data_IF_100606182304
#
_entry.id   IF_100606182304
#
_cell.length_a   1.000
_cell.length_b   1.000
_cell.length_c   1.000
_cell.angle_alpha   90.00
_cell.angle_beta   90.00
_cell.angle_gamma   90.00
#
_symmetry.space_group_name_H-M   'P 1'
#
loop_
_entity.id
_entity.type
_entity.pdbx_description
1 polymer ?
#
# COMPACT_ATOMS: atom_id res chain seq x y z
N UNK A 1 67.39 8.93 -22.31
CA UNK A 1 66.71 7.85 -21.76
C UNK A 1 65.59 7.74 -20.48
N UNK A 2 65.98 8.79 -19.47
CA UNK A 2 65.85 9.21 -18.56
C UNK A 2 63.92 10.20 -18.72
N UNK A 3 64.03 10.80 -19.65
CA UNK A 3 62.68 11.64 -19.81
C UNK A 3 61.93 10.65 -20.20
N UNK A 4 61.87 9.75 -21.10
CA UNK A 4 61.15 8.77 -21.31
C UNK A 4 60.17 8.02 -20.22
N UNK A 5 61.07 7.98 -19.57
CA UNK A 5 60.44 6.67 -18.09
C UNK A 5 59.76 7.68 -17.16
N UNK A 6 60.46 9.02 -17.14
CA UNK A 6 59.35 9.99 -16.08
C UNK A 6 58.16 10.17 -16.66
N UNK A 7 58.43 10.97 -18.14
CA UNK A 7 56.95 10.65 -18.92
C UNK A 7 55.66 9.66 -18.70
N UNK A 8 56.61 8.11 -18.83
CA UNK A 8 55.68 6.45 -18.60
C UNK A 8 55.02 6.52 -17.20
N UNK A 9 56.18 7.12 -16.48
CA UNK A 9 55.51 6.96 -14.59
C UNK A 9 54.54 7.27 -14.29
N UNK A 10 54.82 8.90 -14.99
CA UNK A 10 53.31 10.01 -14.68
C UNK A 10 52.00 9.55 -15.28
N UNK A 11 52.22 8.82 -16.47
CA UNK A 11 50.86 8.83 -17.27
C UNK A 11 50.18 7.91 -16.73
N UNK A 12 51.12 6.81 -16.25
CA UNK A 12 50.48 5.25 -15.43
C UNK A 12 49.58 5.86 -13.82
N UNK A 13 50.22 6.89 -13.52
CA UNK A 13 49.82 7.40 -11.90
C UNK A 13 48.35 8.21 -12.43
N UNK A 14 48.33 8.62 -13.66
CA UNK A 14 47.15 9.54 -14.02
C UNK A 14 46.11 8.69 -14.11
N UNK A 15 46.28 7.36 -15.36
CA UNK A 15 45.54 6.26 -15.67
C UNK A 15 44.74 5.50 -14.09
N UNK A 16 45.63 5.49 -13.17
CA UNK A 16 45.58 4.90 -12.35
C UNK A 16 44.43 5.86 -11.01
N UNK A 17 44.81 7.06 -11.17
CA UNK A 17 43.93 7.87 -10.78
C UNK A 17 42.55 7.72 -11.47
N UNK A 18 42.51 8.33 -12.94
CA UNK A 18 41.65 8.02 -13.89
C UNK A 18 40.25 6.74 -13.63
N UNK A 19 40.73 5.70 -13.76
CA UNK A 19 40.14 4.54 -13.17
C UNK A 19 40.06 4.00 -11.46
N UNK A 20 40.54 5.10 -10.83
CA UNK A 20 40.07 5.20 -9.42
C UNK A 20 39.07 6.13 -9.28
N UNK A 21 39.05 7.22 -10.07
CA UNK A 21 38.19 8.38 -9.92
C UNK A 21 36.72 7.74 -10.72
N UNK A 22 36.92 6.87 -11.98
CA UNK A 22 35.59 6.07 -12.67
C UNK A 22 35.26 5.38 -11.62
N UNK A 23 35.72 4.52 -10.75
CA UNK A 23 35.43 3.42 -9.85
C UNK A 23 34.50 4.21 -8.09
N UNK A 24 34.85 5.37 -8.25
CA UNK A 24 34.45 5.89 -7.25
C UNK A 24 33.11 6.56 -7.93
N UNK A 25 32.77 6.67 -9.23
CA UNK A 25 32.14 7.22 -9.69
C UNK A 25 30.83 6.42 -10.36
N UNK A 26 30.65 5.14 -9.76
CA UNK A 26 29.33 4.39 -9.59
C UNK A 26 28.55 5.18 -9.27
N UNK A 27 27.62 5.41 -9.48
CA UNK A 27 26.23 6.02 -8.30
C UNK A 27 25.86 5.17 -7.66
N UNK A 28 25.83 5.31 -6.37
CA UNK A 28 25.14 4.43 -5.35
C UNK A 28 23.63 4.18 -6.23
N UNK A 29 23.46 2.81 -6.59
CA UNK A 29 22.23 2.41 -7.49
C UNK A 29 21.41 2.90 -6.90
N UNK A 30 20.28 3.85 -7.54
CA UNK A 30 19.37 4.33 -7.06
C UNK A 30 18.77 3.31 -6.40
N UNK A 31 18.09 4.55 -5.34
CA UNK A 31 17.16 3.80 -4.66
C UNK A 31 15.73 4.58 -4.77
N UNK A 32 15.51 4.25 -6.49
CA UNK A 32 14.49 4.51 -7.26
C UNK A 32 13.07 3.80 -6.29
N UNK A 33 12.82 4.61 -5.37
CA UNK A 33 11.20 3.67 -5.02
C UNK A 33 10.85 3.39 -5.76
N UNK A 34 10.18 2.08 -6.31
CA UNK A 34 9.50 1.74 -7.82
C UNK A 34 8.09 2.02 -7.26
N UNK A 35 7.25 2.04 -8.69
CA UNK A 35 5.73 2.53 -7.83
C UNK A 35 5.08 1.26 -7.58
N UNK A 36 6.15 0.21 -7.67
CA UNK A 36 5.24 -1.28 -7.21
C UNK A 36 5.39 -1.31 -5.60
N UNK A 37 6.72 -0.83 -5.40
CA UNK A 37 7.15 -1.04 -3.80
C UNK A 37 6.11 0.15 -3.21
N UNK A 38 5.71 1.62 -3.74
CA UNK A 38 4.95 2.01 -3.21
C UNK A 38 3.70 1.64 -3.17
N UNK A 39 3.44 1.36 -4.27
CA UNK A 39 1.58 1.13 -3.96
C UNK A 39 1.70 -0.84 -2.83
N UNK A 40 2.44 -1.36 -2.55
CA UNK A 40 2.78 -2.55 -2.29
C UNK A 40 2.89 -2.27 -0.28
N UNK A 41 3.38 -1.40 0.02
CA UNK A 41 4.03 -0.58 0.99
C UNK A 41 2.20 0.23 1.42
N UNK A 42 1.77 0.98 0.60
CA UNK A 42 0.30 1.51 0.98
C UNK A 42 -0.78 0.03 1.27
N UNK A 43 -0.61 -0.68 0.48
CA UNK A 43 -1.73 -1.95 0.91
C UNK A 43 -1.13 -2.67 2.48
N UNK A 44 0.41 -2.72 2.40
CA UNK A 44 0.91 -3.32 4.11
C UNK A 44 0.05 -2.45 4.94
N UNK A 45 0.18 -1.21 4.76
CA UNK A 45 0.16 -0.33 6.37
C UNK A 45 -1.41 -0.27 5.96
N UNK A 46 -2.35 -0.49 5.23
CA UNK A 46 -3.74 -1.03 5.13
C UNK A 46 -3.87 -2.09 5.80
N UNK A 47 -3.11 -3.32 5.37
CA UNK A 47 -3.78 -4.50 6.08
C UNK A 47 -3.03 -4.73 8.20
N UNK A 48 -1.90 -3.65 8.37
CA UNK A 48 -1.96 -3.39 9.34
C UNK A 48 -2.99 -2.53 10.31
N UNK A 49 -3.46 -1.51 9.45
CA UNK A 49 -4.57 -0.17 10.35
C UNK A 49 -5.32 -1.71 10.26
N UNK A 50 -5.44 -2.94 10.02
CA UNK A 50 -7.15 -3.90 9.59
C UNK A 50 -7.83 -3.46 8.99
N UNK A 51 -7.15 -2.42 7.74
CA UNK A 51 -8.05 -2.45 6.94
C UNK A 51 -7.75 -2.99 5.33
N UNK A 52 -8.50 -4.35 5.44
CA UNK A 52 -8.46 -5.90 4.93
C UNK A 52 -9.22 -5.55 3.53
N UNK A 53 -9.92 -4.37 3.48
CA UNK A 53 -10.46 -3.93 1.88
C UNK A 53 -9.68 -3.04 1.56
N UNK A 54 -8.91 -1.93 1.57
CA UNK A 54 -7.80 -1.37 0.94
C UNK A 54 -6.94 -1.85 0.86
N UNK A 55 -6.09 -3.06 1.48
CA UNK A 55 -4.85 -3.98 1.28
C UNK A 55 -5.44 -4.84 -0.09
N UNK A 56 -6.51 -5.58 0.31
CA UNK A 56 -7.02 -6.15 -1.27
C UNK A 56 -6.61 -5.27 -1.95
N UNK A 57 -7.41 -4.12 -2.09
CA UNK A 57 -7.36 -3.68 -3.67
C UNK A 57 -5.99 -3.15 -3.91
N UNK A 58 -4.92 -2.54 -3.06
CA UNK A 58 -3.57 -2.39 -3.12
C UNK A 58 -3.16 -3.59 -3.91
N UNK A 59 -3.05 -4.73 -2.64
CA UNK A 59 -2.22 -5.73 -3.58
C UNK A 59 -3.21 -6.13 -4.29
N UNK A 60 -4.00 -6.33 -4.95
CA UNK A 60 -4.24 -6.77 -6.29
C UNK A 60 -3.67 -6.01 -7.30
N UNK A 61 -3.73 -4.34 -7.23
CA UNK A 61 -3.50 -3.73 -8.22
C UNK A 61 -1.58 -3.94 -8.49
N UNK A 62 -0.61 -4.24 -6.96
CA UNK A 62 0.32 -4.79 -7.33
C UNK A 62 0.60 -5.98 -8.71
N UNK A 63 -0.24 -6.94 -8.05
CA UNK A 63 -0.35 -8.47 -9.14
C UNK A 63 -0.64 -7.63 -10.48
N UNK A 64 -1.99 -6.88 -10.59
CA UNK A 64 -1.91 -6.63 -11.98
C UNK A 64 -1.33 -5.44 -12.64
N UNK A 65 -0.81 -4.79 -12.11
CA UNK A 65 0.01 -3.57 -12.94
C UNK A 65 1.42 -4.02 -13.12
N UNK A 66 1.88 -4.49 -12.04
CA UNK A 66 3.53 -5.03 -11.83
C UNK A 66 3.22 -6.58 -12.06
N UNK A 67 2.88 -7.17 -13.33
CA UNK A 67 3.26 -8.92 -13.24
C UNK A 67 4.54 -9.24 -12.45
N UNK A 68 5.64 -8.82 -13.26
CA UNK A 68 6.75 -9.35 -13.14
C UNK A 68 8.08 -8.15 -11.51
N UNK A 69 7.22 -7.77 -10.76
CA UNK A 69 8.00 -7.24 -9.49
C UNK A 69 8.32 -8.66 -8.77
N UNK A 70 9.49 -8.07 -8.57
CA UNK A 70 10.30 -8.75 -7.09
C UNK A 70 9.06 -9.37 -5.74
N UNK A 71 8.51 -8.21 -5.44
CA UNK A 71 7.11 -8.21 -4.41
C UNK A 71 6.13 -8.77 -4.77
N UNK A 72 6.55 -9.67 -6.52
CA UNK A 72 5.18 -10.72 -6.10
C UNK A 72 4.55 -12.03 -5.23
N UNK A 73 5.69 -12.75 -4.71
CA UNK A 73 5.43 -13.26 -4.05
C UNK A 73 5.06 -12.75 -2.20
N UNK A 74 5.13 -11.98 -2.07
CA UNK A 74 4.97 -11.04 -1.45
C UNK A 74 3.82 -10.55 -1.24
N UNK A 75 3.16 -9.90 -2.53
CA UNK A 75 1.78 -9.40 -2.29
C UNK A 75 0.78 -10.57 -2.48
N UNK A 76 0.73 -12.09 -3.24
CA UNK A 76 0.25 -12.84 -3.11
C UNK A 76 0.20 -13.33 -1.35
N UNK A 77 0.90 -13.42 -0.95
CA UNK A 77 1.03 -14.20 0.64
C UNK A 77 0.11 -12.65 1.37
N UNK A 78 0.52 -11.64 1.17
CA UNK A 78 -0.51 -10.67 1.94
C UNK A 78 -1.91 -10.55 1.80
N UNK A 79 -2.00 -10.77 0.13
CA UNK A 79 -2.95 -10.68 -0.33
C UNK A 79 -4.26 -11.94 0.35
N UNK A 80 -3.29 -13.18 0.63
CA UNK A 80 -4.31 -14.59 0.85
C UNK A 80 -4.39 -14.31 2.53
N UNK A 81 -3.18 -13.58 3.25
CA UNK A 81 -3.65 -13.01 4.74
C UNK A 81 -4.98 -12.15 5.08
N UNK A 82 -5.18 -11.14 3.91
CA UNK A 82 -5.92 -9.90 4.13
C UNK A 82 -7.48 -10.43 3.81
N UNK A 83 -7.26 -11.25 2.77
CA UNK A 83 -8.70 -12.33 2.40
C UNK A 83 -9.22 -13.08 3.70
N UNK A 84 -8.08 -13.77 4.40
CA UNK A 84 -8.58 -14.45 5.42
C UNK A 84 -9.12 -13.77 6.45
N UNK A 85 -8.09 -12.76 6.66
CA UNK A 85 -8.89 -12.09 7.69
C UNK A 85 -10.12 -10.80 7.67
N UNK A 86 -10.39 -10.86 6.24
CA UNK A 86 -11.83 -10.15 5.72
C UNK A 86 -13.20 -11.45 5.81
N UNK A 87 -12.45 -12.54 6.21
CA UNK A 87 -13.78 -13.38 6.52
C UNK A 87 -13.99 -14.50 4.78
N UNK A 88 -12.95 -14.13 4.06
CA UNK A 88 -13.33 -14.61 2.54
C UNK A 88 -12.58 -15.69 2.33
N UNK A 89 -12.46 -16.78 2.65
CA UNK A 89 -11.80 -17.92 2.94
C UNK A 89 -11.51 -18.82 1.96
N UNK A 90 -12.45 -18.50 0.58
CA UNK A 90 -12.43 -19.18 -0.72
C UNK A 90 -11.12 -18.42 -1.27
N UNK A 91 -10.73 -17.12 -1.73
CA UNK A 91 -10.08 -16.53 -2.27
C UNK A 91 -8.71 -16.29 -1.37
N UNK A 92 -8.70 -16.30 -0.23
CA UNK A 92 -7.96 -16.64 0.83
C UNK A 92 -6.79 -17.90 0.78
N UNK A 93 -7.85 -18.96 0.39
CA UNK A 93 -7.27 -20.11 0.09
C UNK A 93 -6.70 -20.32 -1.52
N UNK A 94 -7.12 -19.82 -2.78
CA UNK A 94 -6.83 -19.95 -3.51
C UNK A 94 -5.86 -19.10 -4.08
N UNK A 95 -5.45 -17.78 -3.10
CA UNK A 95 -4.24 -17.06 -3.24
C UNK A 95 -2.89 -17.56 -2.79
N UNK A 96 -3.58 -17.92 -1.48
CA UNK A 96 -2.09 -19.03 -0.76
C UNK A 96 -1.59 -20.30 -1.97
N UNK A 97 -2.89 -21.24 -2.55
CA UNK A 97 -2.44 -22.50 -3.13
C UNK A 97 -1.59 -21.49 -4.22
N UNK A 98 -2.27 -20.61 -4.78
CA UNK A 98 -1.02 -19.60 -5.68
C UNK A 98 0.18 -19.80 -5.63
N UNK A 99 0.53 -18.90 -4.04
CA UNK A 99 1.88 -18.57 -4.13
C UNK A 99 2.51 -20.16 -3.46
N UNK A 100 2.00 -21.32 -2.86
CA UNK A 100 2.88 -21.83 -3.15
C UNK A 100 3.16 -22.92 -4.00
N UNK A 101 2.55 -22.85 -5.01
CA UNK A 101 2.83 -23.47 -6.32
C UNK A 101 3.68 -22.38 -7.47
N UNK A 102 3.51 -21.35 -7.49
CA UNK A 102 4.61 -19.93 -7.47
C UNK A 102 5.77 -19.98 -6.79
N UNK A 103 6.13 -20.21 -5.68
CA UNK A 103 6.88 -19.90 -4.45
C UNK A 103 6.90 -21.19 -3.58
N UNK A 104 7.45 -22.68 -4.14
CA UNK A 104 7.89 -23.36 -3.23
C UNK A 104 8.87 -23.84 -2.01
N UNK A 105 9.72 -23.01 -2.29
CA UNK A 105 10.95 -22.94 -1.55
C UNK A 105 10.87 -21.50 -0.35
N UNK A 106 9.88 -20.43 -0.82
CA UNK A 106 9.92 -19.27 -0.05
C UNK A 106 9.98 -19.08 1.26
N UNK A 107 10.93 -18.59 1.93
CA UNK A 107 10.88 -18.49 3.57
C UNK A 107 9.50 -18.32 4.30
N UNK A 108 8.72 -17.41 3.18
CA UNK A 108 7.44 -16.96 4.02
C UNK A 108 6.05 -18.64 4.57
N UNK A 109 6.60 -19.27 3.63
CA UNK A 109 5.31 -20.50 3.86
C UNK A 109 5.44 -21.12 5.25
N UNK A 110 6.49 -20.97 5.85
CA UNK A 110 7.01 -21.50 6.98
C UNK A 110 5.76 -20.22 8.40
N UNK A 111 6.10 -19.30 7.81
CA UNK A 111 4.91 -18.23 8.66
C UNK A 111 3.42 -18.01 8.09
N UNK A 112 2.75 -19.28 7.61
CA UNK A 112 1.52 -19.11 7.02
C UNK A 112 1.11 -19.87 8.58
N UNK A 113 0.08 -19.35 8.92
CA UNK A 113 -1.11 -19.64 9.70
C UNK A 113 -1.81 -21.15 10.04
N UNK A 114 -1.63 -22.24 10.32
CA UNK A 114 -2.05 -23.80 10.21
C UNK A 114 -3.25 -23.49 10.04
N UNK A 115 -4.22 -22.67 10.23
CA UNK A 115 -5.78 -22.84 9.76
C UNK A 115 -5.83 -22.33 8.28
N UNK A 116 -4.79 -21.41 7.84
CA UNK A 116 -5.00 -20.71 6.64
C UNK A 116 -4.16 -22.17 5.24
N UNK A 117 -3.49 -22.54 5.78
CA UNK A 117 -2.85 -23.59 5.12
C UNK A 117 -3.87 -24.95 5.34
N UNK A 118 -4.76 -25.35 6.13
CA UNK A 118 -5.89 -26.20 6.40
C UNK A 118 -6.69 -25.75 5.54
N UNK A 119 -7.28 -24.69 5.47
CA UNK A 119 -8.22 -24.08 4.28
C UNK A 119 -7.57 -24.52 3.04
N UNK A 120 -6.54 -24.33 2.72
CA UNK A 120 -6.03 -24.52 1.31
C UNK A 120 -6.08 -25.96 0.83
N UNK A 121 -6.10 -26.19 1.69
CA UNK A 121 -5.57 -28.04 1.22
C UNK A 121 -6.82 -28.36 0.81
N UNK A 122 -8.16 -27.94 1.39
CA UNK A 122 -9.60 -27.94 1.64
C UNK A 122 -10.09 -27.68 -0.19
N UNK A 123 -9.58 -26.48 -0.28
CA UNK A 123 -9.71 -25.43 -1.58
C UNK A 123 -8.93 -26.49 -2.45
N UNK A 124 -7.84 -26.77 -2.56
CA UNK A 124 -7.10 -27.70 -3.54
C UNK A 124 -8.28 -29.36 -3.72
N UNK A 125 -9.09 -29.76 -2.64
CA UNK A 125 -9.97 -30.47 -2.57
C UNK A 125 -11.38 -30.52 -3.65
N UNK A 126 -11.36 -29.43 -4.11
CA UNK A 126 -12.48 -28.80 -4.47
C UNK A 126 -13.61 -28.43 -3.35
N UNK A 127 -13.39 -28.19 -2.84
CA UNK A 127 -14.67 -27.84 -1.34
C UNK A 127 -15.10 -26.55 -1.49
N UNK A 128 -16.23 -26.22 -1.97
CA UNK A 128 -16.65 -24.78 -1.58
C UNK A 128 -16.51 -24.50 -0.26
N UNK A 129 -15.68 -23.45 0.17
CA UNK A 129 -15.07 -22.71 1.23
C UNK A 129 -16.39 -21.22 1.33
N UNK A 130 -17.04 -20.87 2.42
CA UNK A 130 -17.28 -20.18 2.67
C UNK A 130 -16.37 -18.31 2.15
N UNK A 131 -16.95 -17.68 1.16
CA UNK A 131 -16.50 -16.81 0.98
C UNK A 131 -17.19 -15.17 1.71
N UNK A 132 -16.61 -14.60 2.39
CA UNK A 132 -16.90 -13.72 2.80
C UNK A 132 -18.19 -12.84 2.36
N UNK A 133 -19.05 -12.95 2.87
CA UNK A 133 -20.52 -11.66 2.17
C UNK A 133 -20.02 -10.07 2.31
N UNK A 134 -19.09 -10.03 2.65
CA UNK A 134 -18.80 -8.56 2.89
C UNK A 134 -17.73 -7.68 2.43
N UNK A 135 -16.70 -8.11 1.49
CA UNK A 135 -15.63 -7.36 1.09
C UNK A 135 -16.11 -6.51 0.11
N UNK A 136 -17.00 -6.81 -0.42
CA UNK A 136 -17.50 -5.96 -1.94
C UNK A 136 -18.32 -4.76 -1.31
N UNK A 137 -18.92 -4.59 -0.70
CA UNK A 137 -19.29 -3.54 0.48
C UNK A 137 -18.62 -2.13 1.19
N UNK A 138 -17.18 -2.68 1.14
CA UNK A 138 -16.26 -2.05 1.64
C UNK A 138 -15.22 -0.88 0.77
N UNK A 139 -14.70 -1.68 -0.17
CA UNK A 139 -14.38 -1.16 -1.81
C UNK A 139 -14.75 -0.26 -1.82
N UNK A 140 -16.27 0.46 -2.06
CA UNK A 140 -16.96 1.52 -2.34
C UNK A 140 -16.67 2.62 -1.43
N UNK A 141 -16.54 2.06 0.03
CA UNK A 141 -15.93 3.75 1.04
C UNK A 141 -14.48 3.81 0.99
N UNK A 142 -13.61 3.18 0.58
CA UNK A 142 -12.39 3.23 0.20
C UNK A 142 -11.61 4.55 -0.80
N UNK A 143 -12.91 3.71 -2.25
CA UNK A 143 -12.96 5.23 -3.25
C UNK A 143 -13.68 6.58 -2.71
N UNK A 144 -14.17 6.80 -1.94
CA UNK A 144 -15.09 8.20 -1.48
C UNK A 144 -13.71 8.93 -0.55
N UNK A 145 -13.55 8.32 0.37
CA UNK A 145 -12.66 8.69 1.16
C UNK A 145 -11.32 9.34 0.43
N UNK A 146 -11.00 9.58 -0.79
CA UNK A 146 -9.44 9.84 -1.23
C UNK A 146 -10.19 11.85 -1.96
N UNK A 147 -10.97 12.00 -1.46
CA UNK A 147 -11.24 13.89 -1.82
C UNK A 147 -11.16 14.57 -1.18
N UNK A 148 -10.58 14.66 0.32
CA UNK A 148 -10.63 15.13 1.74
C UNK A 148 -8.64 15.37 1.50
N UNK A 149 -8.69 16.52 0.48
CA UNK A 149 -7.81 17.58 0.67
C UNK A 149 -7.40 17.94 2.04
N UNK A 150 -5.60 17.74 2.54
CA UNK A 150 -5.30 18.19 3.67
C UNK A 150 -5.66 19.67 3.75
N UNK A 151 -6.54 20.24 5.11
CA UNK A 151 -6.82 21.54 5.48
C UNK A 151 -5.36 22.04 5.88
N UNK A 152 -5.08 23.23 5.15
CA UNK A 152 -4.31 24.05 5.55
C UNK A 152 -4.10 24.52 6.98
N UNK A 153 -2.96 24.85 7.11
CA UNK A 153 -2.99 25.42 8.60
C UNK A 153 -2.96 26.85 8.41
N UNK A 154 -4.72 27.35 9.14
CA UNK A 154 -5.16 28.51 9.23
C UNK A 154 -4.57 29.36 10.52
N UNK A 155 -3.56 29.89 9.98
CA UNK A 155 -2.93 31.06 10.99
C UNK A 155 -4.39 31.65 12.03
N UNK A 156 -4.84 31.65 12.98
CA UNK A 156 -5.66 32.35 13.66
C UNK A 156 -5.16 33.48 14.19
N UNK A 157 -5.77 34.74 13.54
CA UNK A 157 -5.62 36.06 13.92
C UNK A 157 -6.74 36.80 15.03
N UNK A 158 -5.59 37.01 16.19
CA UNK A 158 -6.65 37.48 16.79
C UNK A 158 -6.64 39.12 16.80
N UNK A 159 -8.26 39.34 16.51
CA UNK A 159 -9.15 40.39 16.69
C UNK A 159 -10.00 40.41 17.63
N UNK A 160 -9.81 40.65 18.70
CA UNK A 160 -10.84 41.50 19.14
C UNK A 160 -11.35 42.59 19.77
N UNK A 161 -12.20 43.67 18.95
CA UNK A 161 -12.83 44.64 19.45
C UNK A 161 -14.04 44.74 18.88
N UNK A 162 -14.92 45.19 20.44
CA UNK A 162 -16.60 45.05 20.21
C UNK A 162 -18.02 44.46 20.61
N UNK A 163 -17.76 43.94 21.40
CA UNK A 163 -19.38 44.53 22.02
C UNK A 163 -20.46 44.67 21.46
N UNK A 164 -21.75 43.94 21.20
CA UNK A 164 -23.26 44.21 21.40
C UNK A 164 -24.08 43.48 21.41
N UNK A 165 -24.77 42.66 22.37
CA UNK A 165 -26.32 42.42 22.18
C UNK A 165 -26.56 41.45 21.29
N UNK A 166 -27.54 40.49 21.85
CA UNK A 166 -29.13 40.34 21.65
C UNK A 166 -29.06 39.32 20.41
N UNK A 167 -29.68 38.20 20.66
CA UNK A 167 -30.74 37.36 19.60
C UNK A 167 -30.20 36.22 19.13
N UNK A 168 -30.67 35.03 20.05
CA UNK A 168 -30.54 33.86 19.50
C UNK A 168 -31.46 33.77 18.16
N UNK A 169 -30.99 33.73 16.99
CA UNK A 169 -31.70 33.27 15.68
C UNK A 169 -31.25 32.53 14.76
N UNK A 170 -32.14 31.12 14.99
CA UNK A 170 -32.03 30.37 13.75
C UNK A 170 -32.30 30.31 12.52
N UNK A 171 -31.57 30.77 11.36
CA UNK A 171 -32.27 30.75 10.13
C UNK A 171 -32.19 29.91 9.16
N UNK A 172 -33.82 29.46 9.07
CA UNK A 172 -34.00 27.67 8.57
C UNK A 172 -34.16 28.59 6.96
N UNK A 173 -33.40 28.76 6.19
CA UNK A 173 -33.39 28.75 4.68
C UNK A 173 -33.30 27.87 3.89
N UNK A 174 -34.68 26.97 3.65
CA UNK A 174 -34.47 26.01 2.71
C UNK A 174 -34.88 24.91 2.36
N UNK A 175 -35.87 24.38 3.57
CA UNK A 175 -36.49 22.97 1.97
C UNK A 175 -38.15 22.67 2.25
N UNK A 176 -38.52 22.89 0.86
CA UNK A 176 -40.30 22.59 1.14
C UNK A 176 -39.62 21.15 0.50
N UNK A 177 -40.21 20.33 1.42
CA UNK A 177 -41.22 18.85 1.11
C UNK A 177 -41.74 18.15 2.13
N UNK A 178 -43.23 18.29 2.63
CA UNK A 178 -44.20 17.35 3.17
C UNK A 178 -43.34 15.51 3.28
N UNK A 179 -43.96 15.30 3.81
CA UNK A 179 -44.56 15.31 4.99
C UNK A 179 -44.44 13.56 6.05
N UNK A 180 -44.57 14.00 7.61
CA UNK A 180 -44.34 12.39 8.09
C UNK A 180 -43.70 12.19 9.10
N UNK A 181 -44.18 12.60 10.61
CA UNK A 181 -43.49 11.93 11.38
C UNK A 181 -41.89 12.01 11.94
N UNK A 182 -41.66 13.52 12.43
CA UNK A 182 -40.60 13.26 13.77
C UNK A 182 -41.15 13.89 15.13
N UNK A 183 -40.92 12.63 15.91
CA UNK A 183 -41.47 12.01 17.26
C UNK A 183 -40.57 12.61 17.85
N UNK A 184 -40.40 13.45 18.65
CA UNK A 184 -39.64 13.90 20.04
C UNK A 184 -38.41 14.14 20.41
N UNK A 185 -37.74 15.25 20.58
CA UNK A 185 -37.01 15.53 21.54
C UNK A 185 -35.42 13.97 21.96
#
# INVERSE_FOLDING_TARGET
>A
MISLKLCRNTLIRLLVVFVIISSLAIPPAMSQESEDSQVFIAGFNAYQQKDYASAIAKMNEVLQKYPDTPLRDMALFWLSRAYYKSGNQNEAARFLSQFSKEYPDNPLKGTVEEELLSLTARYEKGEKLPSGQQVAKQTDRVATQKSQGRPGTQRCGTSRQGQSRTGAYCDCKGRRSQAGGCSRC
#
